data_IF_841990056139
#
_entry.id   IF_841990056139
#
_cell.length_a   1.000
_cell.length_b   1.000
_cell.length_c   1.000
_cell.angle_alpha   90.00
_cell.angle_beta   90.00
_cell.angle_gamma   90.00
#
_symmetry.space_group_name_H-M   'P 1'
#
loop_
_entity.id
_entity.type
_entity.pdbx_description
1 polymer ?
#
# COMPACT_ATOMS: atom_id res chain seq x y z
N UNK A 1 8.41 13.30 -27.14
CA UNK A 1 9.65 12.19 -27.05
C UNK A 1 10.69 12.70 -25.55
N UNK A 2 10.49 14.37 -25.54
CA UNK A 2 11.32 14.72 -24.89
C UNK A 2 10.78 14.87 -22.79
N UNK A 3 9.25 14.33 -22.83
CA UNK A 3 9.10 14.65 -21.07
C UNK A 3 9.68 12.95 -20.57
N UNK A 4 9.40 12.10 -21.21
CA UNK A 4 10.16 10.95 -20.86
C UNK A 4 12.12 11.34 -20.47
N UNK A 5 12.42 12.05 -20.97
CA UNK A 5 14.46 12.56 -20.35
C UNK A 5 14.30 13.58 -19.32
N UNK A 6 12.94 14.32 -19.11
CA UNK A 6 13.26 14.81 -17.79
C UNK A 6 13.30 14.56 -16.39
N UNK A 7 12.53 13.47 -15.90
CA UNK A 7 12.41 12.86 -14.90
C UNK A 7 14.09 11.92 -14.67
N UNK A 8 14.26 11.02 -15.86
CA UNK A 8 15.64 10.39 -16.02
C UNK A 8 16.64 11.43 -15.98
N UNK A 9 16.78 13.03 -16.70
CA UNK A 9 17.47 13.77 -16.00
C UNK A 9 17.75 14.39 -14.74
N UNK A 10 16.45 14.22 -14.29
CA UNK A 10 16.56 14.30 -12.22
C UNK A 10 17.25 13.76 -11.68
N UNK A 11 16.95 11.92 -12.11
CA UNK A 11 17.43 11.01 -11.16
C UNK A 11 18.81 10.57 -11.57
N UNK A 12 19.74 11.01 -12.89
CA UNK A 12 20.87 11.29 -12.97
C UNK A 12 21.63 12.16 -12.76
N UNK A 13 21.48 13.62 -12.83
CA UNK A 13 21.86 14.80 -11.93
C UNK A 13 21.79 15.18 -11.04
N UNK A 14 20.53 14.92 -10.25
CA UNK A 14 20.35 15.15 -8.78
C UNK A 14 19.95 13.68 -7.83
N UNK A 15 21.10 13.00 -7.50
CA UNK A 15 20.55 11.75 -6.69
C UNK A 15 20.52 11.89 -5.63
N UNK A 16 20.55 13.08 -4.81
CA UNK A 16 20.92 13.25 -3.82
C UNK A 16 19.27 13.98 -3.29
N UNK A 17 18.86 14.85 -4.15
CA UNK A 17 17.16 15.42 -4.14
C UNK A 17 16.18 14.02 -4.56
N UNK A 18 16.83 13.38 -5.43
CA UNK A 18 15.54 12.12 -5.57
C UNK A 18 15.36 11.12 -4.38
N UNK A 19 16.51 10.96 -3.81
CA UNK A 19 16.87 10.32 -2.62
C UNK A 19 15.97 10.88 -1.23
N UNK A 20 15.99 12.07 -1.12
CA UNK A 20 15.10 13.29 0.03
C UNK A 20 13.48 13.31 -0.66
N UNK A 21 13.12 13.25 -2.18
CA UNK A 21 11.75 12.95 -2.64
C UNK A 21 11.25 11.51 -1.76
N UNK A 22 12.12 10.41 -2.32
CA UNK A 22 12.22 9.33 -1.32
C UNK A 22 11.50 8.64 0.25
N UNK A 23 12.82 9.63 0.81
CA UNK A 23 13.10 9.76 2.24
C UNK A 23 11.67 10.05 2.91
N UNK A 24 11.09 11.30 1.92
CA UNK A 24 9.67 11.91 2.34
C UNK A 24 8.72 11.32 1.88
N UNK A 25 8.32 10.79 0.88
CA UNK A 25 7.56 9.45 0.78
C UNK A 25 7.03 8.27 1.98
N UNK A 26 8.41 7.92 1.81
CA UNK A 26 8.56 6.70 2.95
C UNK A 26 8.06 7.44 4.18
N UNK A 27 8.51 8.51 4.89
CA UNK A 27 7.78 9.00 6.17
C UNK A 27 5.98 9.39 5.96
N UNK A 28 5.51 9.71 4.81
CA UNK A 28 4.75 10.66 4.24
C UNK A 28 3.60 9.18 4.62
N UNK A 29 4.07 8.20 3.95
CA UNK A 29 2.95 6.68 3.68
C UNK A 29 3.70 5.94 5.57
N UNK A 30 4.19 5.91 6.28
CA UNK A 30 4.34 5.40 7.27
C UNK A 30 5.21 3.75 6.47
N UNK A 31 6.18 3.65 5.72
CA UNK A 31 7.12 2.95 5.35
C UNK A 31 6.17 1.66 4.28
N UNK A 32 4.93 1.95 4.03
CA UNK A 32 3.65 1.12 3.45
C UNK A 32 3.58 1.38 1.56
N UNK A 33 3.53 0.51 1.38
CA UNK A 33 3.18 0.98 -0.59
C UNK A 33 2.17 1.56 -0.83
N UNK A 34 1.72 2.47 -1.33
CA UNK A 34 0.60 3.13 -1.51
C UNK A 34 -0.57 2.30 -2.24
N UNK A 35 -0.57 1.21 -2.90
CA UNK A 35 -1.11 0.50 -3.39
C UNK A 35 -1.42 -0.76 -2.86
N UNK A 36 -0.79 -1.35 -2.52
CA UNK A 36 -0.97 -2.78 -2.08
C UNK A 36 -0.27 -3.10 -0.48
N UNK A 37 -0.27 -2.24 0.36
CA UNK A 37 0.46 -2.17 2.13
C UNK A 37 1.32 -2.95 1.87
N UNK A 38 2.33 -3.61 1.20
CA UNK A 38 3.25 -4.07 1.77
C UNK A 38 4.95 -2.95 2.18
N UNK A 39 5.04 -3.68 2.82
CA UNK A 39 6.33 -2.90 3.78
C UNK A 39 7.34 -2.30 2.24
N UNK A 40 8.08 -0.97 2.85
CA UNK A 40 8.94 -0.62 1.36
C UNK A 40 10.17 0.17 2.16
N UNK A 41 11.39 -0.21 1.90
CA UNK A 41 12.40 0.88 2.38
C UNK A 41 13.24 1.16 1.48
N UNK A 42 14.17 1.98 1.91
CA UNK A 42 15.43 2.17 0.87
C UNK A 42 16.62 1.65 1.33
N UNK A 43 17.51 0.85 0.17
CA UNK A 43 18.27 0.36 0.39
C UNK A 43 19.57 0.94 1.18
N UNK A 44 19.93 0.03 1.89
CA UNK A 44 21.13 0.97 2.93
C UNK A 44 22.28 1.11 2.59
N UNK A 45 22.68 0.87 0.91
CA UNK A 45 24.00 0.84 0.17
C UNK A 45 22.92 1.93 -1.22
N UNK A 46 23.76 2.99 -1.57
CA UNK A 46 23.73 3.74 -3.06
C UNK A 46 23.53 2.88 -3.96
N UNK A 47 24.36 1.56 -4.14
CA UNK A 47 24.68 0.72 -5.07
C UNK A 47 23.17 -0.49 -5.03
N UNK A 48 22.71 -0.66 -4.20
CA UNK A 48 21.34 -1.16 -3.72
C UNK A 48 20.51 -0.53 -4.41
N UNK A 49 19.41 -1.81 -4.59
CA UNK A 49 18.17 -1.56 -5.64
C UNK A 49 17.11 -1.01 -4.02
N UNK A 50 16.41 0.06 -4.04
CA UNK A 50 15.74 0.27 -3.23
C UNK A 50 14.03 -0.52 -3.34
N UNK A 51 13.15 -0.52 -2.46
CA UNK A 51 11.92 -1.47 -2.61
C UNK A 51 11.45 -0.84 -3.27
N UNK A 52 11.21 0.34 -3.70
CA UNK A 52 10.47 0.96 -4.21
C UNK A 52 10.47 2.58 -5.44
N UNK A 53 9.98 2.37 -6.06
CA UNK A 53 10.00 3.17 -6.98
C UNK A 53 8.60 4.74 -6.41
N UNK A 54 9.48 6.23 -7.11
CA UNK A 54 8.35 7.08 -6.96
C UNK A 54 7.52 7.06 -8.41
N UNK A 55 5.77 7.01 -8.06
CA UNK A 55 4.97 7.07 -9.14
C UNK A 55 4.15 8.00 -9.18
N UNK A 56 3.55 8.65 -10.42
CA UNK A 56 2.95 9.54 -10.68
C UNK A 56 1.43 8.91 -10.80
N UNK A 57 0.65 9.33 -9.68
CA UNK A 57 -0.82 8.86 -9.79
C UNK A 57 -1.60 8.95 -11.06
N UNK A 58 -1.53 10.98 -11.57
CA UNK A 58 -1.51 11.33 -12.97
C UNK A 58 -0.66 10.71 -14.07
N UNK A 59 -0.16 9.79 -14.38
CA UNK A 59 0.61 9.26 -15.95
C UNK A 59 1.35 10.81 -16.59
N UNK A 60 2.64 11.02 -16.57
CA UNK A 60 3.38 11.46 -17.25
C UNK A 60 2.70 12.31 -18.91
N UNK A 61 2.34 10.83 -19.14
CA UNK A 61 2.13 11.08 -20.76
C UNK A 61 0.66 11.24 -20.86
N UNK A 62 0.00 11.06 -20.10
CA UNK A 62 -1.48 11.19 -19.96
C UNK A 62 -1.68 12.99 -19.86
N UNK A 63 -1.01 13.59 -19.17
CA UNK A 63 -0.51 14.49 -18.77
C UNK A 63 0.26 15.56 -19.19
N UNK A 64 1.04 15.24 -20.61
CA UNK A 64 2.15 16.21 -20.95
C UNK A 64 1.54 17.37 -21.58
N UNK A 65 0.24 17.33 -21.99
CA UNK A 65 -0.78 18.72 -22.05
C UNK A 65 -1.57 19.56 -21.35
N UNK A 66 -1.68 19.10 -20.43
CA UNK A 66 -2.26 19.99 -19.07
C UNK A 66 -1.48 20.97 -18.87
N UNK A 67 -2.35 22.01 -18.59
CA UNK A 67 -1.64 23.42 -18.17
C UNK A 67 -0.89 23.21 -16.79
N UNK A 68 -1.62 22.33 -15.90
CA UNK A 68 -0.71 22.17 -14.71
C UNK A 68 0.30 21.15 -14.73
N UNK A 69 1.32 21.20 -14.02
CA UNK A 69 2.93 20.23 -14.32
C UNK A 69 2.76 19.15 -13.29
N UNK A 70 1.89 18.10 -13.33
CA UNK A 70 1.49 16.94 -12.87
C UNK A 70 3.00 16.49 -12.20
N UNK A 71 4.20 16.35 -12.92
CA UNK A 71 5.59 15.90 -12.86
C UNK A 71 5.96 16.06 -11.62
N UNK A 72 5.53 17.43 -10.88
CA UNK A 72 6.78 18.33 -10.14
C UNK A 72 5.61 18.67 -8.59
N UNK A 73 4.21 17.93 -9.12
CA UNK A 73 3.56 17.80 -8.04
C UNK A 73 3.18 17.40 -6.83
N UNK A 74 3.45 17.81 -5.68
CA UNK A 74 4.00 16.60 -4.36
C UNK A 74 2.46 15.18 -4.37
N UNK A 75 1.01 16.14 -4.21
CA UNK A 75 -0.04 15.48 -4.04
C UNK A 75 -0.10 14.68 -5.85
N UNK A 76 0.71 14.87 -6.39
CA UNK A 76 0.51 13.25 -7.72
C UNK A 76 1.54 12.38 -7.45
N UNK A 77 2.55 12.33 -6.24
CA UNK A 77 3.84 11.39 -6.38
C UNK A 77 3.47 10.70 -4.69
N UNK A 78 4.02 9.12 -5.61
CA UNK A 78 3.65 7.83 -4.31
C UNK A 78 4.77 7.44 -4.29
N UNK A 79 4.88 6.80 -3.02
CA UNK A 79 6.33 5.46 -2.94
C UNK A 79 5.27 4.43 -3.45
N UNK A 80 5.92 3.75 -4.51
CA UNK A 80 4.94 2.32 -4.82
C UNK A 80 6.08 1.14 -4.89
N UNK A 81 5.80 -0.25 -4.46
CA UNK A 81 6.96 -1.19 -4.70
C UNK A 81 6.88 -1.79 -6.20
N UNK A 82 7.62 -1.97 -6.49
CA UNK A 82 8.00 -2.67 -7.41
C UNK A 82 7.10 -4.01 -8.35
N UNK A 83 6.10 -4.27 -7.86
CA UNK A 83 4.97 -4.83 -8.30
C UNK A 83 5.36 -5.83 -8.66
N UNK A 84 5.95 -6.70 -8.14
CA UNK A 84 6.86 -8.05 -8.27
C UNK A 84 7.67 -7.83 -9.16
N UNK A 85 8.11 -6.86 -9.95
CA UNK A 85 8.92 -6.79 -10.98
C UNK A 85 10.49 -6.96 -11.12
N UNK A 86 10.99 -6.73 -9.79
CA UNK A 86 11.93 -6.53 -9.47
C UNK A 86 12.93 -7.76 -8.54
N UNK A 87 13.78 -8.13 -9.26
CA UNK A 87 14.63 -9.93 -8.33
C UNK A 87 15.31 -9.14 -7.39
N UNK A 88 15.56 -7.94 -7.03
CA UNK A 88 16.93 -7.69 -6.10
C UNK A 88 16.31 -6.34 -5.15
N UNK A 89 15.12 -6.89 -4.70
CA UNK A 89 14.31 -6.37 -3.26
C UNK A 89 14.77 -6.96 -2.31
N UNK A 90 14.42 -6.37 -1.14
CA UNK A 90 14.31 -7.29 0.17
C UNK A 90 13.17 -8.40 -0.17
N UNK A 91 13.19 -9.39 0.64
CA UNK A 91 12.29 -10.66 0.91
C UNK A 91 11.90 -11.22 -0.70
N UNK A 92 12.54 -11.19 -1.80
CA UNK A 92 12.58 -11.82 -3.53
C UNK A 92 11.67 -13.13 -3.34
N UNK A 93 11.36 -14.24 -2.49
CA UNK A 93 10.48 -14.99 -2.22
C UNK A 93 9.28 -14.74 -2.36
N UNK A 94 9.19 -13.75 -1.64
CA UNK A 94 7.62 -13.28 -1.41
C UNK A 94 7.12 -12.34 -2.17
N UNK A 95 7.99 -11.29 -2.37
CA UNK A 95 7.74 -10.05 -3.58
C UNK A 95 8.27 -9.86 -5.01
N UNK A 96 9.05 -10.70 -5.08
CA UNK A 96 9.30 -10.94 -6.84
C UNK A 96 8.49 -12.06 -7.57
N UNK A 97 7.89 -12.19 -8.88
CA UNK A 97 7.65 -13.05 -9.45
C UNK A 97 8.10 -12.53 -11.07
N UNK A 98 8.78 -14.17 -11.63
CA UNK A 98 8.89 -13.86 -12.99
C UNK A 98 7.21 -14.32 -13.97
N UNK A 99 6.45 -14.14 -13.62
CA UNK A 99 5.52 -14.14 -14.06
C UNK A 99 4.78 -13.02 -14.46
N UNK A 100 4.70 -12.46 -15.57
CA UNK A 100 4.25 -11.22 -16.02
C UNK A 100 2.59 -11.37 -15.20
N UNK A 101 1.61 -12.32 -15.25
CA UNK A 101 0.42 -12.12 -14.66
C UNK A 101 0.54 -11.92 -13.57
N UNK A 102 1.39 -11.90 -12.44
CA UNK A 102 1.48 -11.77 -11.07
C UNK A 102 2.17 -9.85 -10.86
N UNK A 103 2.13 -9.53 -11.66
CA UNK A 103 2.91 -7.79 -11.99
C UNK A 103 1.50 -7.19 -11.06
N UNK A 104 1.87 -6.44 -10.38
CA UNK A 104 0.71 -5.41 -9.44
C UNK A 104 0.94 -4.06 -9.34
N UNK A 105 0.33 -3.28 -8.69
CA UNK A 105 0.48 -1.77 -8.48
C UNK A 105 0.53 -0.90 -9.71
N UNK A 106 1.87 -0.10 -9.51
CA UNK A 106 2.11 0.72 -11.05
C UNK A 106 2.15 0.02 -11.86
N UNK A 107 2.59 -0.95 -12.15
CA UNK A 107 3.41 -2.08 -13.30
C UNK A 107 2.42 -2.34 -14.43
N UNK A 108 1.04 -2.99 -13.92
CA UNK A 108 0.24 -3.13 -14.69
C UNK A 108 -1.02 -1.81 -15.38
N UNK A 109 -0.35 -0.72 -14.06
CA UNK A 109 -1.40 1.24 -14.83
C UNK A 109 -1.02 1.35 -16.15
N UNK A 110 0.92 1.47 -15.85
CA UNK A 110 1.94 1.69 -16.36
C UNK A 110 1.46 3.42 -17.00
N UNK A 111 1.64 4.04 -18.17
CA UNK A 111 1.13 5.23 -18.28
C UNK A 111 -0.21 5.37 -18.81
N UNK A 112 -1.41 4.43 -18.44
CA UNK A 112 -2.85 4.25 -19.11
C UNK A 112 -3.23 5.52 -18.22
N UNK A 113 -4.25 6.75 -19.00
CA UNK A 113 -5.12 7.44 -18.32
C UNK A 113 -6.36 6.71 -17.87
N UNK A 114 -5.89 6.42 -16.18
CA UNK A 114 -7.24 5.54 -15.54
C UNK A 114 -7.17 6.46 -14.21
N UNK A 115 -6.96 7.46 -13.86
CA UNK A 115 -6.08 7.91 -12.73
C UNK A 115 -8.09 8.35 -12.18
N UNK A 116 -8.74 8.38 -13.12
CA UNK A 116 -10.20 9.16 -13.30
C UNK A 116 -11.17 7.67 -12.38
N UNK A 117 -10.62 6.68 -13.00
CA UNK A 117 -11.35 5.46 -12.64
C UNK A 117 -11.05 4.72 -11.70
N UNK A 118 -9.68 5.02 -11.11
CA UNK A 118 -9.26 4.47 -9.69
C UNK A 118 -9.32 5.22 -8.58
N UNK A 119 -8.90 4.67 -7.43
CA UNK A 119 -8.97 5.42 -6.03
C UNK A 119 -7.70 6.18 -6.01
N UNK A 120 -7.62 6.90 -5.93
CA UNK A 120 -6.38 8.19 -5.09
C UNK A 120 -6.41 7.77 -3.81
N UNK A 121 -4.83 7.07 -3.12
CA UNK A 121 -4.52 6.81 -2.05
C UNK A 121 -4.74 8.71 -0.88
N UNK A 122 -4.38 9.51 -2.08
CA UNK A 122 -3.86 10.93 -1.07
C UNK A 122 -5.86 11.62 -0.79
N UNK A 123 -6.39 11.04 -1.49
CA UNK A 123 -8.03 11.42 -1.35
C UNK A 123 -9.04 10.90 -0.66
N UNK A 124 -8.49 9.34 0.35
CA UNK A 124 -9.10 8.38 0.88
C UNK A 124 -9.19 8.97 2.34
N UNK A 125 -10.03 9.34 3.16
CA UNK A 125 -10.37 9.53 4.21
C UNK A 125 -9.43 8.56 5.60
N UNK A 126 -9.21 8.65 6.20
CA UNK A 126 -8.32 7.44 7.51
C UNK A 126 -9.95 7.11 7.66
N UNK A 127 -11.06 7.01 8.24
CA UNK A 127 -11.85 6.90 8.83
C UNK A 127 -12.77 6.20 7.99
N UNK A 128 -12.50 5.53 6.64
CA UNK A 128 -13.12 5.31 5.58
C UNK A 128 -12.54 3.67 5.34
N UNK A 129 -13.51 2.46 5.33
CA UNK A 129 -12.90 1.01 5.10
C UNK A 129 -13.62 0.81 3.85
N UNK A 130 -12.91 0.71 2.71
CA UNK A 130 -13.32 -0.01 1.55
C UNK A 130 -12.95 -1.27 1.05
N UNK A 131 -12.35 -1.88 1.95
CA UNK A 131 -12.12 -3.27 1.56
C UNK A 131 -12.30 -3.88 2.67
N UNK A 132 -12.64 -5.79 2.21
CA UNK A 132 -12.66 -6.52 3.17
C UNK A 132 -12.41 -7.92 2.17
N UNK A 133 -11.72 -8.57 3.05
CA UNK A 133 -10.63 -10.03 2.34
C UNK A 133 -11.51 -10.94 2.93
N UNK A 134 -10.85 -12.46 2.39
CA UNK A 134 -11.40 -13.15 1.84
C UNK A 134 -10.70 -14.39 3.38
N UNK A 135 -10.74 -14.79 3.86
CA UNK A 135 -10.08 -15.50 5.07
C UNK A 135 -9.41 -16.86 4.74
N UNK A 136 -9.65 -17.43 3.75
CA UNK A 136 -9.30 -18.36 3.26
C UNK A 136 -8.63 -18.66 2.19
N UNK A 137 -8.20 -16.89 1.29
CA UNK A 137 -7.56 -17.07 0.11
C UNK A 137 -6.71 -15.62 0.31
N UNK A 138 -6.95 -14.60 1.19
CA UNK A 138 -6.17 -13.48 1.04
C UNK A 138 -6.90 -12.16 0.32
N UNK A 139 -7.58 -12.69 -0.75
CA UNK A 139 -8.59 -12.15 -1.81
C UNK A 139 -9.07 -11.10 -1.23
N UNK A 140 -8.74 -9.43 -2.10
CA UNK A 140 -9.53 -7.88 -1.73
C UNK A 140 -10.43 -8.04 -2.69
N UNK A 141 -11.81 -7.74 -1.54
CA UNK A 141 -12.74 -7.59 -1.79
C UNK A 141 -13.75 -6.07 -1.79
N UNK A 142 -14.19 -5.16 -1.86
CA UNK A 142 -14.86 -4.47 -2.24
C UNK A 142 -16.03 -4.38 -0.65
N UNK A 143 -15.72 -3.72 0.44
CA UNK A 143 -16.81 -3.95 1.05
C UNK A 143 -17.47 -2.85 1.17
N UNK A 144 -19.05 -3.86 0.38
CA UNK A 144 -20.25 -3.00 0.29
C UNK A 144 -20.96 -2.41 1.01
N UNK A 145 -20.57 -2.89 2.18
CA UNK A 145 -21.14 -2.42 3.73
C UNK A 145 -21.02 -1.00 4.52
N UNK A 146 -19.17 -0.98 4.11
CA UNK A 146 -19.06 0.43 4.86
C UNK A 146 -18.22 1.22 4.09
N UNK A 147 -17.79 0.59 2.62
CA UNK A 147 -17.45 1.05 1.48
C UNK A 147 -18.73 2.20 1.07
N UNK A 148 -18.54 3.88 0.94
CA UNK A 148 -19.50 4.55 0.51
C UNK A 148 -20.00 3.85 -1.26
N UNK A 149 -21.25 4.36 -1.65
CA UNK A 149 -21.50 3.77 -2.64
C UNK A 149 -20.56 4.54 -3.80
N UNK A 150 -20.44 5.74 -3.68
CA UNK A 150 -19.89 6.66 -4.62
C UNK A 150 -18.22 6.21 -5.04
N UNK A 151 -17.88 5.80 -3.93
CA UNK A 151 -16.52 4.98 -4.25
C UNK A 151 -16.62 3.56 -5.07
N UNK A 152 -17.28 2.87 -4.45
CA UNK A 152 -17.56 1.50 -4.70
C UNK A 152 -16.86 0.70 -6.54
N UNK A 153 -17.46 1.66 -7.49
CA UNK A 153 -17.39 1.41 -8.55
C UNK A 153 -15.69 1.84 -8.63
N UNK A 154 -14.94 2.83 -7.69
CA UNK A 154 -13.57 3.01 -8.42
C UNK A 154 -12.70 1.66 -7.24
N UNK A 155 -13.07 1.86 -6.19
CA UNK A 155 -12.79 0.17 -5.40
C UNK A 155 -12.78 -1.09 -6.37
N UNK A 156 -14.16 -1.19 -6.45
CA UNK A 156 -13.45 -2.54 -7.69
C UNK A 156 -12.55 -2.06 -8.91
N UNK A 157 -12.43 -1.05 -9.55
CA UNK A 157 -11.99 -0.78 -10.97
C UNK A 157 -10.44 -0.29 -9.92
N UNK A 158 -9.79 0.15 -9.38
CA UNK A 158 -8.98 -0.65 -8.11
C UNK A 158 -7.86 -1.50 -8.01
N UNK A 159 -8.58 -2.68 -7.52
CA UNK A 159 -8.87 -3.71 -7.52
C UNK A 159 -7.69 -4.75 -9.04
N UNK A 160 -8.63 -4.27 -10.23
CA UNK A 160 -8.29 -4.89 -11.23
C UNK A 160 -7.58 -4.15 -12.06
N UNK A 161 -7.49 -2.93 -12.08
CA UNK A 161 -6.60 -2.36 -12.89
C UNK A 161 -4.81 -2.67 -12.43
N UNK A 162 -4.74 -2.40 -11.17
CA UNK A 162 -3.71 -2.46 -10.13
C UNK A 162 -3.56 -3.81 -9.82
N UNK A 163 -4.48 -4.41 -10.43
CA UNK A 163 -4.09 -6.28 -9.76
C UNK A 163 -3.63 -6.17 -8.46
N UNK A 164 -4.46 -5.98 -7.85
CA UNK A 164 -4.37 -5.89 -6.48
C UNK A 164 -4.76 -7.37 -5.49
N UNK A 165 -5.28 -8.56 -6.45
CA UNK A 165 -5.39 -9.72 -6.09
C UNK A 165 -4.56 -10.84 -7.00
N UNK A 166 -3.22 -10.42 -7.16
CA UNK A 166 -2.14 -10.97 -7.61
C UNK A 166 -1.84 -12.35 -6.82
N UNK A 167 -1.30 -13.27 -7.38
CA UNK A 167 -1.31 -14.06 -6.31
C UNK A 167 -0.69 -14.19 -5.08
N UNK A 168 0.82 -13.38 -4.99
CA UNK A 168 1.78 -13.50 -4.51
C UNK A 168 1.11 -12.23 -3.03
N UNK A 169 0.63 -11.58 -3.50
CA UNK A 169 -0.31 -10.36 -2.67
C UNK A 169 -1.42 -11.09 -2.26
N UNK A 170 -2.32 -12.30 -2.46
CA UNK A 170 -3.13 -13.10 -1.64
C UNK A 170 -2.27 -13.77 -0.84
N UNK A 171 -1.43 -14.71 -1.01
CA UNK A 171 -0.71 -15.27 -0.28
C UNK A 171 0.09 -14.66 1.09
N UNK A 172 0.54 -13.32 0.60
CA UNK A 172 1.37 -12.37 1.91
C UNK A 172 -0.21 -12.33 2.81
N UNK A 173 -1.64 -11.95 2.15
CA UNK A 173 -2.39 -11.19 3.42
C UNK A 173 -3.02 -12.74 4.22
N UNK A 174 -3.05 -13.55 3.35
CA UNK A 174 -3.15 -14.77 4.10
C UNK A 174 -2.41 -15.40 5.18
N UNK A 175 -1.10 -15.09 4.55
CA UNK A 175 -0.05 -15.27 5.95
C UNK A 175 -0.32 -14.35 6.91
N UNK A 176 -0.57 -13.02 6.98
CA UNK A 176 -0.81 -12.15 8.05
C UNK A 176 -2.38 -12.67 9.03
N UNK A 177 -3.15 -13.17 7.79
CA UNK A 177 -4.98 -13.61 8.93
C UNK A 177 -4.25 -15.13 9.10
N UNK A 178 -3.09 -15.47 9.27
CA UNK A 178 -3.03 -16.41 9.55
C UNK A 178 -2.51 -16.35 11.35
N UNK A 179 -1.49 -15.56 10.94
CA UNK A 179 -0.86 -15.22 12.29
C UNK A 179 -1.40 -14.42 13.17
N UNK A 180 -2.65 -13.55 12.92
CA UNK A 180 -3.68 -13.28 13.81
C UNK A 180 -4.85 -14.25 13.95
N UNK A 181 -5.19 -14.83 13.34
CA UNK A 181 -5.52 -16.38 13.91
C UNK A 181 -5.20 -17.30 14.87
N UNK A 182 -3.71 -17.54 14.77
CA UNK A 182 -2.54 -17.72 15.58
C UNK A 182 -2.81 -17.37 17.23
N UNK A 183 -2.32 -16.21 16.98
CA UNK A 183 -2.16 -15.38 18.16
C UNK A 183 -3.61 -15.01 19.50
N UNK A 184 -4.40 -14.75 18.46
CA UNK A 184 -5.92 -15.30 19.42
C UNK A 184 -6.14 -16.80 19.92
N UNK A 185 -6.16 -17.30 19.07
CA UNK A 185 -6.19 -19.44 19.67
C UNK A 185 -5.26 -19.23 20.98
N UNK A 186 -4.05 -18.84 20.63
CA UNK A 186 -2.93 -19.10 21.44
C UNK A 186 -3.50 -17.97 22.32
N UNK A 187 -3.86 -16.94 22.94
CA UNK A 187 -4.63 -16.21 23.73
C UNK A 187 -5.42 -16.75 24.81
N UNK A 188 -6.57 -17.73 23.72
CA UNK A 188 -7.89 -18.60 24.37
C UNK A 188 -7.51 -19.40 24.74
N UNK A 189 -6.13 -20.34 24.30
CA UNK A 189 -5.63 -21.35 24.81
C UNK A 189 -5.22 -20.90 26.07
N UNK A 190 -4.47 -19.90 26.63
CA UNK A 190 -3.74 -19.41 27.36
C UNK A 190 -4.73 -19.10 28.39
N UNK A 191 -6.54 -18.88 28.79
CA UNK A 191 -7.44 -18.41 29.54
C UNK A 191 -7.76 -17.20 28.87
N UNK A 192 -7.15 -16.31 28.10
CA UNK A 192 -7.11 -15.00 28.39
C UNK A 192 -8.62 -14.42 28.20
N UNK A 193 -9.61 -13.48 28.12
CA UNK A 193 -10.52 -12.80 28.03
C UNK A 193 -10.34 -12.23 26.64
N UNK A 194 -11.10 -12.20 25.60
CA UNK A 194 -11.11 -11.76 24.26
C UNK A 194 -11.29 -10.35 24.44
N UNK A 195 -12.09 -9.36 24.99
CA UNK A 195 -12.71 -8.60 25.30
C UNK A 195 -11.45 -7.69 25.90
N UNK A 196 -10.49 -8.22 26.49
CA UNK A 196 -9.35 -7.74 27.21
C UNK A 196 -8.36 -8.16 26.33
N UNK A 197 -7.90 -8.91 25.13
CA UNK A 197 -6.77 -9.53 24.52
C UNK A 197 -7.16 -8.78 23.12
N UNK A 198 -8.41 -8.30 22.27
CA UNK A 198 -8.54 -7.73 21.45
C UNK A 198 -8.36 -6.64 21.01
N UNK A 199 -8.39 -5.75 22.03
CA UNK A 199 -7.97 -4.22 22.00
C UNK A 199 -6.26 -3.92 22.43
N UNK A 200 -5.44 -4.77 23.04
CA UNK A 200 -4.04 -4.70 23.47
C UNK A 200 -3.65 -5.32 22.11
N UNK A 201 -3.83 -6.56 21.37
CA UNK A 201 -3.47 -6.67 19.49
C UNK A 201 -3.87 -5.43 18.64
N UNK A 202 -5.31 -5.15 19.29
CA UNK A 202 -5.32 -3.99 18.03
C UNK A 202 -4.21 -2.98 17.87
N UNK A 203 -3.81 -2.59 19.40
CA UNK A 203 -3.48 -1.31 19.56
C UNK A 203 -1.52 -1.40 19.04
N UNK A 204 -1.72 -2.81 19.22
CA UNK A 204 -0.02 -3.49 18.82
C UNK A 204 0.18 -3.49 17.34
N UNK A 205 -0.77 -3.76 16.87
CA UNK A 205 -0.92 -3.94 15.17
C UNK A 205 -1.27 -2.81 14.34
N UNK A 206 -2.07 -1.74 14.62
CA UNK A 206 -2.49 -0.38 13.89
C UNK A 206 -2.04 0.71 14.70
N UNK A 207 -1.18 0.49 15.52
CA UNK A 207 0.10 1.84 15.86
C UNK A 207 1.14 1.76 15.26
N UNK A 208 1.90 2.84 15.25
CA UNK A 208 2.79 2.60 14.32
C UNK A 208 4.35 2.60 14.90
N UNK A 209 5.04 1.96 15.08
CA UNK A 209 5.99 1.37 15.47
C UNK A 209 7.16 3.09 16.32
N UNK A 210 8.44 2.55 16.55
CA UNK A 210 8.81 3.84 16.93
C UNK A 210 9.57 4.30 16.07
N UNK A 211 9.97 4.43 14.94
CA UNK A 211 10.68 4.38 13.58
C UNK A 211 8.85 5.49 12.65
N UNK A 212 7.67 5.16 13.43
CA UNK A 212 6.75 5.76 13.07
C UNK A 212 6.19 4.71 11.46
N UNK A 213 6.36 3.97 11.36
CA UNK A 213 5.57 2.88 10.16
C UNK A 213 4.86 1.92 10.49
N UNK A 214 3.84 1.75 9.57
CA UNK A 214 2.92 0.67 10.21
C UNK A 214 3.28 -0.58 9.34
N UNK A 215 2.67 -1.15 10.51
CA UNK A 215 2.65 -2.73 9.70
C UNK A 215 2.35 -3.17 8.30
N UNK A 216 2.60 -4.45 7.72
CA UNK A 216 2.38 -4.60 6.88
C UNK A 216 0.77 -4.90 6.53
N UNK A 217 0.24 -5.02 5.39
CA UNK A 217 -1.51 -4.64 4.99
C UNK A 217 -2.06 -4.50 6.25
N UNK A 218 -2.02 -3.00 7.04
CA UNK A 218 -3.01 -2.57 7.95
C UNK A 218 -3.92 -2.85 7.44
N UNK A 219 -4.79 -2.42 5.94
CA UNK A 219 -6.24 -2.94 5.94
C UNK A 219 -6.72 -4.08 6.28
N UNK A 220 -6.15 -5.28 6.30
CA UNK A 220 -6.04 -6.61 6.56
C UNK A 220 -6.58 -6.52 7.77
N UNK A 221 -5.48 -6.29 8.54
CA UNK A 221 -5.72 -6.19 10.22
C UNK A 221 -6.65 -5.08 10.89
N UNK A 222 -7.18 -4.14 10.23
CA UNK A 222 -8.21 -3.48 10.36
C UNK A 222 -9.45 -4.32 10.05
N UNK A 223 -9.48 -5.16 9.06
CA UNK A 223 -10.60 -5.77 8.83
C UNK A 223 -10.73 -6.77 9.66
N UNK A 224 -10.12 -7.50 10.13
CA UNK A 224 -9.85 -8.69 10.79
C UNK A 224 -10.53 -8.64 12.70
N UNK A 225 -9.36 -7.00 12.51
CA UNK A 225 -10.02 -6.89 13.58
C UNK A 225 -11.50 -6.03 14.35
N UNK A 226 -11.76 -5.65 13.20
CA UNK A 226 -13.00 -4.97 13.57
C UNK A 226 -13.65 -4.06 13.92
N UNK A 227 -14.37 -4.14 15.20
CA UNK A 227 -14.72 -2.97 15.96
C UNK A 227 -13.61 -2.69 16.99
N UNK A 228 -13.00 -3.90 17.06
CA UNK A 228 -11.82 -2.98 18.36
C UNK A 228 -10.76 -2.27 17.19
N UNK A 229 -10.42 -2.80 16.20
CA UNK A 229 -9.50 -1.89 15.26
C UNK A 229 -9.90 -0.68 15.04
N UNK A 230 -11.68 -0.43 14.67
CA UNK A 230 -12.19 0.72 14.69
C UNK A 230 -12.44 1.90 15.80
N UNK A 231 -12.27 0.88 16.99
CA UNK A 231 -12.16 1.92 18.43
C UNK A 231 -10.47 2.28 18.91
N UNK A 232 -9.80 1.71 18.89
CA UNK A 232 -8.20 1.94 18.98
C UNK A 232 -7.69 2.97 17.70
N UNK A 233 -8.35 3.07 16.69
CA UNK A 233 -7.74 4.10 15.39
C UNK A 233 -8.60 5.47 15.28
N UNK A 234 -10.05 5.16 16.05
CA UNK A 234 -10.91 6.43 16.48
C UNK A 234 -9.98 7.07 18.03
N UNK A 235 -9.74 6.20 19.27
CA UNK A 235 -9.41 6.90 20.00
C UNK A 235 -7.78 7.55 20.14
N UNK A 236 -7.21 7.16 18.04
CA UNK A 236 -6.01 7.85 18.17
C UNK A 236 -6.14 9.13 16.88
N UNK A 237 -7.88 9.34 16.76
CA UNK A 237 -8.13 10.11 15.48
C UNK A 237 -7.83 9.82 13.87
N UNK A 238 -7.60 8.43 13.44
CA UNK A 238 -7.13 7.79 12.69
C UNK A 238 -6.10 8.98 11.48
N UNK A 239 -5.21 9.28 13.16
CA UNK A 239 -3.70 9.44 12.75
C UNK A 239 -2.77 8.93 12.00
N UNK A 240 -2.85 8.78 10.58
CA UNK A 240 -2.35 8.06 9.60
C UNK A 240 -1.59 9.00 8.66
#
# INVERSE_FOLDING_TARGET
>A
SDVCSSDLHFRRRNRRGYREVKQQLLRDQHGLCAYCEISIKLAEFEDNVDDFRVEHFFPKVATQFEKHNYHLDWHNLLGVCHGGSQPYVSDPEWRYSSRKNDRSCDVPKGGKPISERILNPLKIPASVRLFRYQEHTGKMIVDESSCPKKLQAKARNTIRELNLNAPRLQRMRLALIRILEDEINSALAGGAVLEEFLPLLAESILLPDEDGNYQPFFSVARWYLGEFAEDILRENNYAM
#
